data_IF_584745842151
#
_entry.id   IF_584745842151
#
_cell.length_a   1.000
_cell.length_b   1.000
_cell.length_c   1.000
_cell.angle_alpha   90.00
_cell.angle_beta   90.00
_cell.angle_gamma   90.00
#
_symmetry.space_group_name_H-M   'P 1'
#
loop_
_entity.id
_entity.type
_entity.pdbx_description
1 polymer ?
#
# COMPACT_ATOMS: atom_id res chain seq x y z
N UNK A 1 4.47 -3.22 -11.80
CA UNK A 1 4.09 -2.22 -11.37
C UNK A 1 3.04 -2.45 -10.19
N UNK A 2 1.77 -2.76 -10.56
CA UNK A 2 0.36 -3.09 -10.01
C UNK A 2 0.64 -4.44 -8.93
N UNK A 3 1.54 -5.18 -9.20
CA UNK A 3 1.94 -6.24 -8.28
C UNK A 3 2.43 -5.22 -7.00
N UNK A 4 3.61 -4.48 -7.25
CA UNK A 4 4.34 -3.87 -5.95
C UNK A 4 3.68 -2.85 -5.61
N UNK A 5 2.30 -2.26 -5.91
CA UNK A 5 1.36 -1.32 -5.62
C UNK A 5 0.54 -1.79 -4.19
N UNK A 6 0.28 -3.16 -4.51
CA UNK A 6 -0.86 -3.66 -3.24
C UNK A 6 0.01 -3.90 -1.83
N UNK A 7 -0.80 -4.20 -1.20
CA UNK A 7 -0.22 -4.70 0.23
C UNK A 7 0.23 -6.19 0.46
N UNK A 8 -0.57 -6.85 -0.76
CA UNK A 8 0.16 -8.20 -0.01
C UNK A 8 0.10 -8.83 -1.76
N UNK A 9 0.41 -9.53 -2.03
CA UNK A 9 0.62 -10.24 -3.35
C UNK A 9 0.70 -12.02 -3.23
N UNK A 10 -0.12 -12.68 -4.35
CA UNK A 10 -0.25 -14.44 -3.58
C UNK A 10 0.13 -14.70 -5.34
N UNK A 11 0.72 -15.74 -5.41
CA UNK A 11 0.95 -16.22 -6.65
C UNK A 11 0.71 -17.92 -6.81
N UNK A 12 0.15 -18.41 -7.98
CA UNK A 12 -0.22 -19.90 -7.99
C UNK A 12 0.70 -20.23 -8.46
N UNK A 13 1.57 -21.19 -7.40
CA UNK A 13 2.35 -22.33 -7.08
C UNK A 13 2.35 -23.04 -8.87
N UNK A 14 1.30 -23.77 -9.07
CA UNK A 14 0.90 -24.77 -9.96
C UNK A 14 -0.15 -24.37 -10.92
N UNK A 15 -0.60 -25.45 -11.47
CA UNK A 15 -1.86 -25.20 -12.82
C UNK A 15 -2.67 -25.11 -11.77
N UNK A 16 -4.31 -24.80 -11.97
CA UNK A 16 -5.12 -24.87 -11.41
C UNK A 16 -5.87 -26.04 -11.85
N UNK A 17 -6.36 -27.16 -11.20
CA UNK A 17 -7.64 -28.18 -11.43
C UNK A 17 -8.38 -27.53 -12.25
N UNK A 18 -8.07 -28.69 -13.25
CA UNK A 18 -9.29 -28.39 -14.89
C UNK A 18 -9.12 -26.84 -15.33
N UNK A 19 -7.85 -26.10 -15.24
CA UNK A 19 -8.03 -24.95 -16.04
C UNK A 19 -6.39 -25.33 -17.22
N UNK A 20 -6.67 -24.53 -18.17
CA UNK A 20 -5.81 -24.89 -19.22
C UNK A 20 -5.17 -23.68 -19.64
N UNK A 21 -4.92 -22.39 -18.72
CA UNK A 21 -3.80 -21.38 -18.43
C UNK A 21 -2.37 -21.76 -18.57
N UNK A 22 -1.61 -21.33 -19.04
CA UNK A 22 -0.58 -21.41 -18.87
C UNK A 22 -0.04 -21.17 -17.35
N UNK A 23 1.14 -21.77 -16.60
CA UNK A 23 1.42 -21.48 -15.31
C UNK A 23 1.71 -19.94 -15.17
N UNK A 24 1.23 -19.44 -14.04
CA UNK A 24 1.47 -18.16 -13.62
C UNK A 24 3.02 -17.62 -13.51
N UNK A 25 3.42 -16.57 -14.29
CA UNK A 25 4.49 -15.75 -14.30
C UNK A 25 4.72 -14.36 -14.13
N UNK A 26 5.56 -14.19 -13.61
CA UNK A 26 5.95 -12.46 -13.44
C UNK A 26 7.08 -12.50 -14.51
N UNK A 27 7.24 -11.00 -15.58
CA UNK A 27 8.39 -10.80 -15.98
C UNK A 27 8.45 -9.65 -15.92
N UNK A 28 9.70 -8.97 -15.36
CA UNK A 28 10.34 -7.74 -14.68
C UNK A 28 10.98 -6.98 -16.27
N UNK A 29 10.76 -5.45 -16.08
CA UNK A 29 10.98 -4.66 -17.18
C UNK A 29 11.75 -3.33 -16.32
N UNK A 30 12.78 -2.79 -17.61
CA UNK A 30 13.09 -1.40 -16.98
C UNK A 30 12.64 -0.21 -16.47
N UNK A 31 11.43 -0.63 -16.72
CA UNK A 31 9.96 -0.08 -16.14
C UNK A 31 10.40 -0.05 -14.55
N UNK A 32 10.18 -0.98 -13.96
CA UNK A 32 9.98 -1.58 -12.52
C UNK A 32 11.19 -1.41 -12.10
N UNK A 33 11.81 -0.39 -12.82
CA UNK A 33 13.15 -0.05 -11.60
C UNK A 33 13.30 1.52 -11.71
N UNK A 34 12.45 1.85 -11.68
CA UNK A 34 12.70 4.02 -11.50
C UNK A 34 11.51 4.69 -12.93
N UNK A 35 11.00 3.86 -13.72
CA UNK A 35 10.01 4.35 -15.01
C UNK A 35 8.97 5.24 -13.83
N UNK A 36 8.05 4.44 -12.94
CA UNK A 36 7.37 5.00 -12.20
C UNK A 36 7.08 5.40 -10.92
N UNK A 37 8.29 6.22 -10.19
CA UNK A 37 8.66 6.23 -8.81
C UNK A 37 6.96 6.71 -8.02
N UNK A 38 7.39 6.34 -6.73
CA UNK A 38 6.07 6.90 -5.69
C UNK A 38 6.40 7.82 -5.31
N UNK A 39 6.04 8.70 -4.48
CA UNK A 39 5.94 9.93 -3.67
C UNK A 39 7.53 10.04 -2.91
N UNK A 40 7.53 9.14 -2.85
CA UNK A 40 8.70 8.96 -1.41
C UNK A 40 10.00 9.35 -2.35
N UNK A 41 10.04 8.91 -3.88
CA UNK A 41 11.08 8.92 -4.66
C UNK A 41 11.94 7.64 -5.12
N UNK A 42 11.63 6.60 -4.57
CA UNK A 42 11.81 5.51 -4.85
C UNK A 42 10.74 4.68 -5.64
N UNK A 43 11.43 3.90 -6.78
CA UNK A 43 10.24 3.00 -7.05
C UNK A 43 9.93 1.94 -6.10
N UNK A 44 8.70 1.32 -6.68
CA UNK A 44 7.65 -0.03 -6.07
C UNK A 44 8.76 -1.10 -5.03
N UNK A 45 9.76 -1.58 -6.22
CA UNK A 45 10.73 -2.74 -5.98
C UNK A 45 11.67 -2.19 -4.93
N UNK A 46 12.57 -0.70 -4.95
CA UNK A 46 13.05 -0.56 -4.16
C UNK A 46 12.31 0.13 -2.34
N UNK A 47 11.02 0.55 -2.80
CA UNK A 47 10.13 0.61 -1.44
C UNK A 47 9.99 -0.96 -0.50
N UNK A 48 9.86 -1.69 -1.59
CA UNK A 48 9.93 -3.33 -1.26
C UNK A 48 10.83 -3.53 -0.48
N UNK A 49 12.32 -3.36 -0.61
CA UNK A 49 13.95 -3.76 -0.18
C UNK A 49 14.43 -2.87 0.51
N UNK A 50 13.50 -2.05 0.38
CA UNK A 50 14.05 -0.23 1.00
C UNK A 50 15.65 -0.73 2.36
N UNK A 51 15.82 -2.09 2.77
CA UNK A 51 16.91 -2.05 3.71
C UNK A 51 18.19 -2.96 2.99
N UNK A 52 17.41 -3.74 1.96
CA UNK A 52 18.17 -4.88 1.35
C UNK A 52 18.66 -3.88 -0.13
N UNK A 53 19.35 -2.92 -0.29
CA UNK A 53 19.60 -2.20 -1.54
C UNK A 53 20.22 -3.37 -3.32
N UNK A 54 20.69 -4.48 -2.21
CA UNK A 54 21.47 -5.57 -3.26
C UNK A 54 20.91 -6.27 -4.10
N UNK A 55 19.43 -6.57 -3.54
CA UNK A 55 18.40 -7.33 -3.86
C UNK A 55 17.71 -6.37 -5.31
N UNK A 56 17.77 -5.06 -5.28
CA UNK A 56 17.22 -4.49 -6.24
C UNK A 56 18.29 -4.30 -7.67
N UNK A 57 19.50 -4.83 -7.31
CA UNK A 57 20.92 -5.07 -8.23
C UNK A 57 20.64 -6.57 -8.87
N UNK A 58 20.38 -7.17 -7.57
CA UNK A 58 19.90 -9.13 -8.30
C UNK A 58 18.99 -9.24 -9.44
N UNK A 59 17.59 -8.03 -8.78
CA UNK A 59 16.71 -8.41 -9.59
C UNK A 59 16.66 -7.53 -11.60
N UNK A 60 17.54 -6.70 -11.43
CA UNK A 60 17.51 -6.93 -12.98
C UNK A 60 18.55 -7.56 -13.48
N UNK A 61 19.26 -8.56 -13.00
CA UNK A 61 19.84 -9.60 -13.86
C UNK A 61 18.42 -10.59 -14.55
N UNK A 62 17.20 -10.16 -13.92
CA UNK A 62 16.04 -11.19 -14.56
C UNK A 62 15.06 -10.74 -15.01
N UNK A 63 15.81 -9.30 -15.71
CA UNK A 63 14.44 -8.46 -16.48
C UNK A 63 14.11 -8.95 -18.06
N UNK A 64 13.03 -9.52 -18.44
CA UNK A 64 12.57 -10.02 -19.78
C UNK A 64 12.34 -11.50 -19.32
N UNK A 65 13.22 -12.02 -18.21
CA UNK A 65 13.09 -13.80 -17.70
C UNK A 65 11.54 -14.05 -17.11
N UNK A 66 10.53 -14.49 -17.85
CA UNK A 66 9.15 -15.49 -17.32
C UNK A 66 9.82 -16.17 -15.80
N UNK A 67 9.35 -15.36 -14.84
CA UNK A 67 9.66 -16.43 -13.29
C UNK A 67 8.52 -17.12 -13.07
N UNK A 68 8.58 -17.99 -12.54
CA UNK A 68 7.41 -18.90 -12.20
C UNK A 68 7.37 -18.49 -10.27
N UNK A 69 6.46 -19.21 -9.74
CA UNK A 69 5.94 -18.74 -8.29
C UNK A 69 7.16 -19.24 -7.45
N UNK A 70 7.91 -20.15 -7.43
CA UNK A 70 9.39 -21.18 -6.96
C UNK A 70 10.40 -19.27 -6.55
N UNK A 71 10.27 -19.21 -7.92
CA UNK A 71 11.54 -18.27 -8.33
C UNK A 71 11.21 -16.90 -7.76
N UNK A 72 10.22 -16.49 -8.30
CA UNK A 72 9.23 -14.98 -7.83
C UNK A 72 9.41 -15.08 -5.93
N UNK A 73 8.87 -16.46 -5.41
CA UNK A 73 8.92 -16.44 -3.77
C UNK A 73 10.33 -15.88 -3.37
N UNK A 74 11.40 -17.01 -3.65
CA UNK A 74 12.62 -16.74 -3.73
C UNK A 74 13.34 -15.56 -3.64
N UNK A 75 13.03 -14.70 -4.87
CA UNK A 75 13.56 -13.21 -4.88
C UNK A 75 12.41 -12.65 -4.09
N UNK A 76 11.91 -12.80 -3.22
CA UNK A 76 10.73 -12.01 -2.37
C UNK A 76 10.11 -11.28 -3.35
N UNK A 77 9.53 -11.54 -4.41
CA UNK A 77 8.78 -10.77 -5.50
C UNK A 77 7.29 -10.75 -4.81
N UNK A 78 7.28 -11.37 -4.40
CA UNK A 78 5.43 -12.08 -3.58
C UNK A 78 5.69 -12.24 -2.35
N UNK A 79 4.22 -11.94 -1.88
CA UNK A 79 4.25 -12.05 -0.19
C UNK A 79 3.86 -13.93 -0.21
N UNK A 80 3.24 -14.54 -0.80
CA UNK A 80 2.90 -15.87 -0.85
C UNK A 80 2.77 -16.56 -1.78
N UNK A 81 3.11 -17.53 -2.14
CA UNK A 81 2.88 -19.01 -3.13
C UNK A 81 1.80 -19.83 -2.35
N UNK A 82 0.10 -20.52 -3.45
CA UNK A 82 -0.21 -20.91 -2.87
C UNK A 82 -0.53 -22.09 -3.87
N UNK A 83 -0.67 -23.49 -3.72
CA UNK A 83 -1.22 -24.44 -4.69
C UNK A 83 -2.87 -24.41 -4.65
N UNK A 84 -3.14 -25.19 -5.79
CA UNK A 84 -4.70 -25.16 -6.19
C UNK A 84 -6.09 -25.31 -4.82
N UNK A 85 -5.20 -26.59 -3.81
CA UNK A 85 -5.98 -26.80 -2.80
C UNK A 85 -6.02 -25.48 -2.09
N UNK A 86 -5.48 -24.46 -1.61
CA UNK A 86 -5.42 -24.31 -0.30
C UNK A 86 -5.49 -22.50 -1.46
N UNK A 87 -5.82 -22.11 -2.28
CA UNK A 87 -5.68 -21.19 -2.97
C UNK A 87 -7.10 -20.50 -2.80
N UNK A 88 -8.63 -20.93 -2.78
CA UNK A 88 -9.75 -20.20 -2.74
C UNK A 88 -10.12 -20.28 -1.24
N UNK A 89 -9.25 -20.71 -0.21
CA UNK A 89 -9.15 -20.34 1.44
C UNK A 89 -8.82 -19.69 1.80
N UNK A 90 -7.73 -19.61 1.45
CA UNK A 90 -6.72 -18.56 2.08
C UNK A 90 -6.98 -17.21 1.35
N UNK A 91 -6.59 -17.33 0.16
CA UNK A 91 -7.05 -15.71 -0.44
C UNK A 91 -8.92 -15.72 -0.28
N UNK A 92 -10.11 -16.35 0.32
CA UNK A 92 -10.59 -15.84 0.99
C UNK A 92 -10.98 -15.79 2.53
N UNK A 93 -10.40 -15.84 2.81
CA UNK A 93 -9.91 -15.47 4.94
C UNK A 93 -8.61 -14.47 4.58
N UNK A 94 -8.42 -14.46 3.80
CA UNK A 94 -7.50 -12.73 3.69
C UNK A 94 -8.45 -11.68 3.59
N UNK A 95 -9.48 -12.14 2.31
CA UNK A 95 -10.61 -10.90 2.23
C UNK A 95 -11.42 -10.76 3.41
N UNK A 96 -11.86 -11.83 4.33
CA UNK A 96 -12.58 -11.76 5.48
C UNK A 96 -12.05 -11.10 6.62
N UNK A 97 -10.63 -11.41 6.49
CA UNK A 97 -9.84 -11.08 7.74
C UNK A 97 -10.15 -9.00 6.82
N UNK A 98 -9.26 -8.68 6.22
CA UNK A 98 -9.50 -7.12 5.65
C UNK A 98 -10.69 -6.35 5.79
N UNK A 99 -12.26 -7.31 5.58
CA UNK A 99 -13.41 -6.41 5.61
C UNK A 99 -13.54 -7.10 7.30
N UNK A 100 -13.36 -7.58 8.13
CA UNK A 100 -13.46 -7.41 9.04
C UNK A 100 -12.58 -6.56 10.07
N UNK A 101 -11.45 -6.12 9.80
CA UNK A 101 -10.78 -4.63 10.57
C UNK A 101 -11.08 -3.39 10.62
N UNK A 102 -11.05 -2.38 11.55
CA UNK A 102 -11.59 -1.61 11.82
C UNK A 102 -11.04 -0.57 10.15
N UNK A 103 -11.38 0.24 9.23
CA UNK A 103 -11.14 0.46 8.56
C UNK A 103 -10.33 1.97 8.48
N UNK A 104 -10.47 2.70 9.51
CA UNK A 104 -9.42 3.51 9.99
C UNK A 104 -8.40 3.32 10.26
N UNK A 105 -7.93 1.88 11.30
CA UNK A 105 -6.81 1.23 11.96
C UNK A 105 -6.28 0.48 10.31
N UNK A 106 -6.83 0.06 9.07
CA UNK A 106 -5.90 -0.17 8.08
C UNK A 106 -5.46 0.82 7.36
N UNK A 107 -6.34 1.81 6.70
CA UNK A 107 -6.04 2.63 6.58
C UNK A 107 -4.63 3.59 6.97
N UNK A 108 -4.19 3.86 8.42
CA UNK A 108 -3.38 4.06 9.29
C UNK A 108 -1.85 3.53 8.80
N UNK A 109 -2.33 1.81 9.22
CA UNK A 109 -1.24 0.60 8.83
C UNK A 109 -0.34 1.10 7.39
N UNK A 110 -1.47 1.45 6.49
CA UNK A 110 -0.95 1.03 5.09
C UNK A 110 -0.43 2.16 4.65
N UNK A 111 -0.74 3.50 5.27
CA UNK A 111 -0.12 4.82 5.13
C UNK A 111 1.40 4.91 5.54
N UNK A 112 1.25 3.82 6.87
CA UNK A 112 2.89 3.85 7.43
C UNK A 112 3.79 2.86 6.54
N UNK A 113 3.22 1.75 6.08
CA UNK A 113 3.76 0.45 5.76
C UNK A 113 4.10 0.62 4.01
N UNK A 114 3.53 1.57 3.23
CA UNK A 114 3.50 1.90 2.16
C UNK A 114 4.96 2.50 1.74
N UNK A 115 4.81 3.77 2.37
CA UNK A 115 5.42 5.09 2.83
C UNK A 115 6.95 4.70 3.63
N UNK A 116 7.04 3.65 3.65
CA UNK A 116 8.97 3.22 5.08
C UNK A 116 9.87 3.98 4.23
N UNK A 117 10.64 4.76 4.99
CA UNK A 117 11.51 5.18 4.66
C UNK A 117 11.71 6.55 4.33
N UNK A 118 12.28 7.41 3.31
CA UNK A 118 12.50 8.38 2.97
C UNK A 118 11.03 9.49 2.77
N UNK A 119 11.24 10.53 3.43
CA UNK A 119 10.46 11.44 3.16
C UNK A 119 10.36 12.89 2.61
N UNK A 120 9.87 12.66 1.79
CA UNK A 120 9.75 14.26 0.49
C UNK A 120 8.77 15.06 0.59
N UNK A 121 8.45 16.15 -0.21
CA UNK A 121 7.45 17.56 -0.01
C UNK A 121 6.05 16.61 -0.42
N UNK A 122 5.85 15.80 -1.15
CA UNK A 122 4.71 15.03 -1.57
C UNK A 122 4.53 14.54 -0.54
N UNK A 123 5.30 13.38 0.54
CA UNK A 123 5.43 12.48 1.48
C UNK A 123 4.85 13.39 2.62
N UNK A 124 5.09 14.34 2.98
CA UNK A 124 5.48 15.37 3.98
C UNK A 124 4.17 15.92 4.02
N UNK A 125 3.17 16.07 2.68
CA UNK A 125 2.04 16.62 2.35
C UNK A 125 1.10 15.63 2.69
N UNK A 126 1.52 14.65 1.98
CA UNK A 126 -0.02 13.38 2.40
C UNK A 126 0.12 12.51 3.74
N UNK A 127 1.50 12.44 4.24
CA UNK A 127 1.81 12.39 6.11
C UNK A 127 1.15 13.56 6.84
N UNK A 128 2.72 14.02 7.22
CA UNK A 128 2.34 15.19 8.44
C UNK A 128 1.18 15.95 7.84
N UNK A 129 0.97 16.89 7.13
CA UNK A 129 0.17 17.94 6.90
C UNK A 129 -1.39 17.31 6.70
N UNK A 130 -1.63 16.30 5.75
CA UNK A 130 -3.37 15.70 5.62
C UNK A 130 -3.34 14.85 6.73
N UNK A 131 -2.72 13.94 7.63
CA UNK A 131 -3.01 13.36 8.89
C UNK A 131 -3.70 14.42 10.05
N UNK A 132 -2.73 15.75 9.82
CA UNK A 132 -3.00 16.73 10.93
C UNK A 132 -4.43 17.24 10.83
N UNK A 133 -4.56 17.41 9.28
CA UNK A 133 -5.93 18.03 8.95
C UNK A 133 -7.12 17.15 9.21
N UNK A 134 -6.67 15.91 8.91
CA UNK A 134 -7.75 14.84 8.77
C UNK A 134 -8.25 14.82 10.41
N UNK A 135 -7.48 15.08 11.32
CA UNK A 135 -7.90 15.10 12.64
C UNK A 135 -8.31 16.48 13.42
N UNK A 136 -8.26 17.52 12.73
CA UNK A 136 -8.89 18.88 12.97
C UNK A 136 -10.07 18.78 12.26
N UNK A 137 -10.66 17.77 10.95
CA UNK A 137 -11.74 17.69 10.51
C UNK A 137 -12.74 16.89 10.98
N UNK A 138 -12.50 15.33 12.02
CA UNK A 138 -12.74 14.92 12.37
C UNK A 138 -13.50 15.40 13.92
N UNK A 139 -13.58 17.02 14.33
CA UNK A 139 -13.80 17.46 15.69
C UNK A 139 -14.27 18.77 15.67
N UNK A 140 -14.92 19.16 16.51
CA UNK A 140 -16.36 19.95 17.00
C UNK A 140 -15.89 21.07 16.54
N UNK A 141 -14.68 21.53 17.05
CA UNK A 141 -14.37 22.90 16.70
C UNK A 141 -14.28 23.20 15.23
N UNK A 142 -14.11 22.37 14.50
CA UNK A 142 -14.33 22.74 12.72
C UNK A 142 -15.39 22.39 11.92
N UNK A 143 -15.95 21.23 12.52
CA UNK A 143 -16.68 20.87 12.08
C UNK A 143 -18.54 20.60 12.38
N UNK A 144 -18.53 21.35 13.50
CA UNK A 144 -19.39 20.60 14.47
C UNK A 144 -20.59 22.21 13.89
N UNK A 145 -21.59 21.91 14.19
CA UNK A 145 -23.37 22.56 14.22
C UNK A 145 -22.58 23.87 14.78
N UNK A 146 -21.64 24.45 15.53
CA UNK A 146 -21.45 25.91 16.08
C UNK A 146 -20.13 26.08 15.55
N UNK A 147 -19.16 25.08 15.05
CA UNK A 147 -18.00 25.55 14.85
C UNK A 147 -17.28 25.99 13.69
N UNK A 148 -16.45 26.07 13.30
CA UNK A 148 -15.47 27.55 12.44
C UNK A 148 -16.07 27.47 11.16
N UNK A 149 -16.64 26.45 10.09
CA UNK A 149 -16.63 26.36 8.94
C UNK A 149 -18.06 26.15 9.06
N UNK A 150 -19.30 26.04 10.04
CA UNK A 150 -20.49 26.73 9.30
C UNK A 150 -20.91 27.97 10.36
N UNK A 151 -20.23 28.52 10.87
CA UNK A 151 -20.63 30.24 11.45
C UNK A 151 -19.66 31.47 10.34
N UNK A 152 -19.42 30.59 9.36
CA UNK A 152 -18.58 31.34 8.06
C UNK A 152 -19.91 32.07 7.55
N UNK A 153 -20.04 33.62 7.37
CA UNK A 153 -21.06 33.98 6.70
C UNK A 153 -21.90 34.10 7.71
N UNK A 154 -22.38 33.63 8.83
CA UNK A 154 -23.41 34.34 9.64
C UNK A 154 -23.25 35.29 10.79
N UNK A 155 -22.21 35.94 10.29
CA UNK A 155 -21.69 37.24 11.24
C UNK A 155 -21.48 36.93 13.11
N UNK A 156 -21.48 35.38 13.31
CA UNK A 156 -21.33 35.05 14.71
C UNK A 156 -20.14 34.20 14.94
N UNK A 157 -19.52 34.27 15.74
CA UNK A 157 -17.97 33.43 16.35
C UNK A 157 -18.15 32.28 16.45
N UNK A 158 -17.65 31.17 16.42
CA UNK A 158 -17.78 29.54 16.71
C UNK A 158 -17.27 29.60 17.93
N UNK A 159 -18.19 28.07 18.36
CA UNK A 159 -17.46 27.81 19.86
C UNK A 159 -16.58 26.77 19.72
N UNK A 160 -15.36 27.04 20.70
CA UNK A 160 -14.44 26.41 21.08
C UNK A 160 -14.16 25.48 22.34
N UNK A 161 -13.59 24.15 22.21
CA UNK A 161 -12.96 23.78 23.48
C UNK A 161 -11.59 24.34 23.31
N UNK A 162 -11.24 24.97 24.10
CA UNK A 162 -9.64 26.04 24.61
C UNK A 162 -8.85 24.78 25.26
N UNK A 163 -9.23 23.30 25.45
CA UNK A 163 -8.04 22.89 25.57
C UNK A 163 -7.73 22.08 24.75
N UNK A 164 -6.03 22.10 25.15
CA UNK A 164 -5.14 21.21 23.86
C UNK A 164 -5.41 19.66 23.96
N UNK A 165 -4.81 18.82 23.26
CA UNK A 165 -4.84 17.58 22.95
C UNK A 165 -3.24 18.02 22.77
#
# INVERSE_FOLDING_TARGET
ELLWAVDRTYMMEDEFEGDNRPIATITLSQDNFGSYPMANGLSRLETRFLGEPQQIDALRDQIGLPLDAEEADALGLVTMILDDIDWEDEVRIFLEERASFSPDAMTGMEANLRFAGPETMETRIFGRLTAWQNWIFNRPNAVGEHGALQRYGSGKRGEYSMERV
#
